data_IF_026718846652
#
_entry.id   IF_026718846652
#
_cell.length_a   1.000
_cell.length_b   1.000
_cell.length_c   1.000
_cell.angle_alpha   90.00
_cell.angle_beta   90.00
_cell.angle_gamma   90.00
#
_symmetry.space_group_name_H-M   'P 1'
#
loop_
_entity.id
_entity.type
_entity.pdbx_description
1 polymer ?
#
# COMPACT_ATOMS: atom_id res chain seq x y z
N UNK A 1 -15.21 -22.97 1.75
CA UNK A 1 -14.84 -21.20 2.22
C UNK A 1 -16.95 -20.78 2.65
N UNK A 2 -16.87 -19.93 3.56
CA UNK A 2 -18.37 -19.29 3.42
C UNK A 2 -18.26 -18.25 2.64
N UNK A 3 -19.32 -17.45 2.50
CA UNK A 3 -19.55 -16.71 1.73
C UNK A 3 -18.81 -15.51 2.19
N UNK A 4 -18.74 -14.82 3.31
CA UNK A 4 -18.05 -14.10 4.14
C UNK A 4 -16.97 -13.65 3.99
N UNK A 5 -16.35 -15.25 4.11
CA UNK A 5 -14.92 -15.50 4.09
C UNK A 5 -14.60 -15.57 2.55
N UNK A 6 -14.88 -15.44 1.76
CA UNK A 6 -15.21 -15.33 0.43
C UNK A 6 -14.86 -14.30 -0.36
N UNK A 7 -15.50 -13.13 0.32
CA UNK A 7 -16.05 -11.54 0.22
C UNK A 7 -14.56 -11.30 1.01
N UNK A 8 -14.47 -11.55 1.89
CA UNK A 8 -13.07 -10.89 2.86
C UNK A 8 -11.82 -11.25 1.75
N UNK A 9 -11.54 -12.41 1.57
CA UNK A 9 -10.57 -12.67 0.75
C UNK A 9 -10.56 -12.22 -0.30
N UNK A 10 -11.50 -12.21 -1.43
CA UNK A 10 -11.63 -11.25 -2.54
C UNK A 10 -10.61 -9.74 -2.24
N UNK A 11 -11.27 -9.08 -1.20
CA UNK A 11 -11.28 -7.88 -0.59
C UNK A 11 -9.41 -7.81 -0.24
N UNK A 12 -9.36 -8.70 0.28
CA UNK A 12 -7.49 -8.52 0.71
C UNK A 12 -6.98 -8.96 -0.48
N UNK A 13 -6.89 -9.39 -1.27
CA UNK A 13 -6.87 -10.03 -2.33
C UNK A 13 -6.14 -8.68 -3.16
N UNK A 14 -7.20 -7.65 -3.58
CA UNK A 14 -7.29 -6.67 -4.09
C UNK A 14 -6.53 -5.34 -3.31
N UNK A 15 -6.70 -5.32 -1.89
CA UNK A 15 -5.89 -4.75 -1.12
C UNK A 15 -4.25 -4.79 -1.18
N UNK A 16 -3.94 -6.22 -1.34
CA UNK A 16 -2.07 -6.52 -1.29
C UNK A 16 -2.04 -6.11 -3.01
N UNK A 17 -2.59 -6.12 -4.10
CA UNK A 17 -2.20 -5.57 -5.44
C UNK A 17 -2.09 -4.22 -5.47
N UNK A 18 -3.03 -3.63 -4.63
CA UNK A 18 -2.78 -1.65 -4.41
C UNK A 18 -1.48 -1.76 -3.55
N UNK A 19 -1.59 -2.46 -2.12
CA UNK A 19 -0.61 -1.84 -1.60
C UNK A 19 1.31 -1.97 -2.64
N UNK A 20 1.26 -3.34 -3.08
CA UNK A 20 2.15 -3.85 -4.23
C UNK A 20 2.58 -2.72 -5.19
N UNK A 21 1.91 -1.85 -5.49
CA UNK A 21 2.15 -0.69 -6.20
C UNK A 21 3.20 -0.09 -5.50
N UNK A 22 3.78 0.02 -4.21
CA UNK A 22 4.26 0.87 -3.53
C UNK A 22 5.87 0.03 -3.36
N UNK A 23 5.92 -0.76 -4.00
CA UNK A 23 7.10 -1.44 -4.69
C UNK A 23 7.84 -0.40 -5.69
N UNK A 24 7.18 0.25 -6.30
CA UNK A 24 7.41 1.19 -7.45
C UNK A 24 8.20 2.21 -6.64
N UNK A 25 7.76 2.42 -5.64
CA UNK A 25 8.73 3.51 -4.79
C UNK A 25 9.74 3.47 -4.54
N UNK A 26 10.33 1.63 -4.59
CA UNK A 26 12.00 1.27 -4.47
C UNK A 26 13.04 1.74 -5.45
N UNK A 27 14.01 2.16 -5.43
CA UNK A 27 14.45 1.63 -6.91
C UNK A 27 15.57 0.76 -6.90
N UNK A 28 15.02 0.00 -7.85
CA UNK A 28 15.32 -1.56 -8.12
C UNK A 28 16.09 -1.49 -9.70
N UNK A 29 16.87 -2.35 -9.93
CA UNK A 29 17.68 -2.90 -11.02
C UNK A 29 16.54 -2.87 -12.11
N UNK A 30 15.85 -3.88 -11.95
CA UNK A 30 14.78 -4.44 -12.49
C UNK A 30 13.85 -4.10 -11.87
N UNK A 31 12.44 -4.35 -12.47
CA UNK A 31 10.90 -4.65 -12.17
C UNK A 31 10.70 -5.99 -12.79
N UNK A 32 10.12 -6.86 -12.48
CA UNK A 32 8.94 -8.10 -13.12
C UNK A 32 8.14 -7.65 -13.73
N UNK A 33 8.14 -8.16 -15.23
CA UNK A 33 7.17 -7.27 -16.34
C UNK A 33 6.06 -7.98 -16.10
N UNK A 34 5.70 -9.15 -15.80
CA UNK A 34 4.73 -10.28 -15.78
C UNK A 34 4.15 -9.83 -14.24
N UNK A 35 4.86 -9.60 -12.95
CA UNK A 35 3.98 -8.74 -11.82
C UNK A 35 3.30 -7.99 -12.29
N UNK A 36 4.04 -6.94 -12.55
CA UNK A 36 3.46 -5.49 -13.06
C UNK A 36 2.16 -5.88 -13.84
N UNK A 37 1.37 -6.49 -15.22
CA UNK A 37 0.66 -7.07 -15.58
C UNK A 37 0.10 -7.42 -15.10
N UNK A 38 -0.01 -8.66 -14.07
CA UNK A 38 -1.06 -9.51 -13.17
C UNK A 38 -1.63 -7.94 -12.25
N UNK A 39 -0.50 -7.22 -11.68
CA UNK A 39 -1.16 -5.96 -10.43
C UNK A 39 -1.92 -4.97 -11.97
N UNK A 40 -1.38 -4.78 -12.74
CA UNK A 40 -2.15 -3.82 -13.62
C UNK A 40 -3.52 -4.26 -14.25
N UNK A 41 -3.84 -5.39 -14.54
CA UNK A 41 -5.18 -6.30 -14.30
C UNK A 41 -5.89 -6.58 -12.87
N UNK A 42 -5.44 -6.36 -12.21
CA UNK A 42 -5.84 -6.80 -10.70
C UNK A 42 -6.52 -5.08 -10.09
N UNK A 43 -6.25 -4.34 -10.73
CA UNK A 43 -6.72 -3.51 -10.20
C UNK A 43 -7.82 -2.87 -10.47
N UNK A 44 -8.04 -2.85 -11.95
CA UNK A 44 -9.14 -2.02 -12.95
C UNK A 44 -10.46 -4.18 -13.08
N UNK A 45 -10.49 -4.81 -12.48
CA UNK A 45 -11.12 -6.52 -12.67
C UNK A 45 -12.14 -5.87 -11.44
N UNK A 46 -11.63 -5.56 -10.25
CA UNK A 46 -12.38 -5.49 -9.17
C UNK A 46 -13.83 -4.18 -9.44
N UNK A 47 -13.89 -3.75 -10.06
CA UNK A 47 -14.65 -2.60 -11.01
C UNK A 47 -15.02 -2.33 -11.64
N UNK A 48 -14.36 -3.07 -12.48
CA UNK A 48 -15.30 -3.52 -13.82
C UNK A 48 -16.60 -4.61 -13.99
N UNK A 49 -16.32 -6.33 -12.94
CA UNK A 49 -17.16 -6.85 -13.05
C UNK A 49 -18.26 -7.06 -11.64
N UNK A 50 -18.58 -7.84 -11.62
CA UNK A 50 -19.56 -8.12 -10.53
C UNK A 50 -18.68 -8.91 -9.69
N UNK A 51 -17.81 -8.33 -8.92
CA UNK A 51 -17.44 -8.45 -7.65
C UNK A 51 -17.68 -7.90 -6.43
N UNK A 52 -17.31 -8.74 -5.83
CA UNK A 52 -17.80 -7.93 -4.06
C UNK A 52 -17.25 -6.22 -4.03
N UNK A 53 -15.84 -6.24 -4.27
CA UNK A 53 -15.78 -4.68 -4.33
C UNK A 53 -16.33 -3.76 -5.00
N UNK A 54 -16.83 -4.29 -6.28
CA UNK A 54 -17.81 -3.36 -7.16
C UNK A 54 -19.17 -3.82 -6.57
N UNK A 55 -19.77 -4.23 -6.41
CA UNK A 55 -20.75 -4.79 -5.30
C UNK A 55 -21.06 -4.04 -4.11
N UNK A 56 -20.07 -3.99 -3.36
CA UNK A 56 -20.03 -2.68 -2.28
C UNK A 56 -20.32 -1.12 -2.62
N UNK A 57 -19.28 -1.02 -3.65
CA UNK A 57 -19.50 0.56 -4.71
C UNK A 57 -20.86 1.01 -4.48
N UNK A 58 -21.46 0.09 -5.37
CA UNK A 58 -22.56 0.33 -6.20
C UNK A 58 -23.66 0.23 -5.39
N UNK A 59 -23.57 -0.31 -3.56
CA UNK A 59 -24.31 0.24 -2.93
C UNK A 59 -23.69 1.28 -1.39
N UNK A 60 -22.61 1.94 -2.20
CA UNK A 60 -22.57 2.96 -1.15
C UNK A 60 -22.62 4.46 -1.35
N UNK A 61 -23.84 4.15 -2.66
CA UNK A 61 -24.51 5.78 -3.18
C UNK A 61 -23.29 6.37 -3.30
N UNK A 62 -23.13 7.94 -2.88
CA UNK A 62 -22.19 9.34 -2.88
C UNK A 62 -20.54 8.54 -2.74
N UNK A 63 -20.29 7.85 -2.08
CA UNK A 63 -18.90 7.40 -1.15
C UNK A 63 -18.55 6.30 -2.13
N UNK A 64 -19.56 5.48 -2.69
CA UNK A 64 -18.91 4.48 -3.97
C UNK A 64 -18.38 5.03 -4.93
N UNK A 65 -19.65 6.24 -5.92
CA UNK A 65 -19.14 6.57 -7.15
C UNK A 65 -17.77 6.96 -6.66
N UNK A 66 -17.16 8.05 -5.55
CA UNK A 66 -16.18 8.56 -4.91
C UNK A 66 -14.99 7.71 -5.35
N UNK A 67 -15.01 6.35 -4.56
CA UNK A 67 -14.12 5.34 -4.62
C UNK A 67 -13.71 4.93 -6.05
N UNK A 68 -14.54 4.71 -6.49
CA UNK A 68 -14.97 4.31 -8.12
C UNK A 68 -13.56 4.87 -8.47
N UNK A 69 -13.98 6.17 -8.69
CA UNK A 69 -13.31 7.87 -9.44
C UNK A 69 -12.17 7.10 -8.85
N UNK A 70 -11.41 7.36 -7.87
CA UNK A 70 -10.40 7.07 -7.28
C UNK A 70 -9.92 6.39 -7.98
N UNK A 71 -10.40 4.87 -7.63
CA UNK A 71 -9.61 3.74 -8.18
C UNK A 71 -9.41 3.85 -10.25
N UNK A 72 -10.54 4.41 -10.53
CA UNK A 72 -10.11 4.82 -11.96
C UNK A 72 -9.25 5.84 -12.64
N UNK A 73 -9.00 7.13 -11.66
CA UNK A 73 -7.58 7.97 -11.72
C UNK A 73 -6.75 7.15 -10.94
N UNK A 74 -6.55 6.30 -10.28
CA UNK A 74 -5.38 5.36 -9.97
C UNK A 74 -4.77 4.55 -11.45
N UNK A 75 -5.90 4.16 -11.78
CA UNK A 75 -5.30 2.88 -12.94
C UNK A 75 -4.85 4.46 -13.98
N UNK A 76 -5.43 5.35 -14.47
CA UNK A 76 -5.16 5.85 -15.48
C UNK A 76 -3.81 6.65 -15.50
N UNK A 77 -3.68 7.27 -13.69
CA UNK A 77 -2.48 8.05 -13.46
C UNK A 77 -1.04 6.89 -13.33
N UNK A 78 -1.47 6.06 -13.33
CA UNK A 78 -0.59 4.77 -12.57
C UNK A 78 0.21 3.95 -13.96
N UNK A 79 -0.79 3.40 -14.16
CA UNK A 79 -1.09 1.83 -14.65
C UNK A 79 -1.58 2.07 -16.30
N UNK A 80 -2.23 3.60 -16.81
CA UNK A 80 -2.77 3.91 -17.68
C UNK A 80 -1.47 3.52 -19.16
N UNK A 81 -2.31 3.60 -20.36
CA UNK A 81 -1.14 3.73 -21.41
C UNK A 81 -0.82 4.85 -21.99
N UNK A 82 -1.02 6.22 -21.16
CA UNK A 82 -0.62 7.14 -21.24
C UNK A 82 -0.07 7.86 -20.27
N UNK A 83 0.23 6.35 -18.98
CA UNK A 83 0.94 6.74 -17.48
C UNK A 83 2.76 7.33 -18.41
N UNK A 84 2.72 8.47 -17.37
CA UNK A 84 4.66 8.43 -17.77
C UNK A 84 5.28 7.91 -16.42
N UNK A 85 4.14 7.41 -15.41
CA UNK A 85 4.61 6.73 -14.14
C UNK A 85 5.50 5.56 -14.46
N UNK A 86 4.68 4.19 -14.64
CA UNK A 86 4.96 3.21 -14.54
C UNK A 86 5.03 2.72 -16.47
N UNK A 87 6.06 2.35 -16.98
CA UNK A 87 5.90 2.31 -18.78
C UNK A 87 6.49 1.39 -19.26
N UNK A 88 6.09 0.39 -19.70
CA UNK A 88 6.50 -0.68 -20.57
C UNK A 88 7.10 -0.52 -21.87
N UNK A 89 8.11 -0.62 -21.55
CA UNK A 89 9.82 -0.56 -23.27
C UNK A 89 10.24 -1.91 -23.32
N UNK A 90 10.53 -1.71 -24.76
CA UNK A 90 11.40 -2.98 -25.20
C UNK A 90 12.59 -3.86 -23.91
N UNK A 91 12.87 -2.99 -23.31
CA UNK A 91 13.71 -3.10 -22.46
C UNK A 91 13.21 -3.90 -20.88
N UNK A 92 12.02 -3.80 -20.85
CA UNK A 92 11.00 -4.30 -19.08
C UNK A 92 10.60 -2.94 -18.66
N UNK A 93 9.99 -2.97 -17.93
CA UNK A 93 9.29 -1.93 -16.91
C UNK A 93 10.60 -0.67 -16.49
N UNK A 94 9.61 0.82 -16.87
CA UNK A 94 10.79 1.88 -16.29
C UNK A 94 9.50 2.55 -15.27
N UNK A 95 10.27 2.88 -14.25
CA UNK A 95 9.49 3.60 -13.33
C UNK A 95 10.07 4.95 -13.66
N UNK A 96 8.95 5.61 -13.45
CA UNK A 96 9.79 7.64 -13.10
C UNK A 96 9.50 7.84 -11.98
N UNK A 97 10.98 7.58 -11.07
CA UNK A 97 11.51 8.12 -9.15
C UNK A 97 11.04 8.95 -9.09
N UNK A 98 10.67 9.98 -10.11
CA UNK A 98 10.47 11.85 -9.66
C UNK A 98 9.19 11.74 -9.57
N UNK A 99 8.02 10.79 -9.82
CA UNK A 99 6.48 10.64 -9.83
C UNK A 99 5.79 10.02 -8.58
N UNK A 100 6.86 9.71 -7.27
CA UNK A 100 6.55 8.61 -6.29
C UNK A 100 5.27 9.20 -5.76
N UNK A 101 5.52 10.71 -5.77
CA UNK A 101 4.08 10.97 -4.78
C UNK A 101 2.51 10.98 -5.46
N UNK A 102 2.42 10.93 -6.94
CA UNK A 102 1.44 10.41 -7.48
C UNK A 102 0.95 9.59 -7.06
N UNK A 103 1.87 7.90 -6.82
CA UNK A 103 1.53 6.51 -6.38
C UNK A 103 1.19 6.55 -4.98
N UNK A 104 1.73 7.19 -4.34
CA UNK A 104 1.01 7.48 -2.55
C UNK A 104 -0.10 7.85 -2.34
N UNK A 105 -0.40 9.23 -3.44
CA UNK A 105 -1.85 10.04 -3.22
C UNK A 105 -2.72 9.27 -3.75
N UNK A 106 -2.54 8.05 -4.26
CA UNK A 106 -3.49 6.90 -4.71
C UNK A 106 -3.71 5.82 -3.88
N UNK A 107 -2.56 5.14 -3.72
CA UNK A 107 -2.60 3.89 -2.89
C UNK A 107 -3.15 4.13 -1.52
N UNK A 108 -2.39 5.41 -1.01
CA UNK A 108 -2.83 5.20 0.53
C UNK A 108 -3.75 5.48 0.76
N UNK A 109 -4.86 6.35 0.39
CA UNK A 109 -6.91 6.14 0.34
C UNK A 109 -7.54 4.98 0.11
N UNK A 110 -6.84 4.79 -1.23
CA UNK A 110 -7.32 3.47 -1.58
C UNK A 110 -7.59 2.37 -0.79
N UNK A 111 -5.97 1.82 -0.13
CA UNK A 111 -6.25 1.10 0.61
C UNK A 111 -6.41 1.37 2.08
N UNK A 112 -6.36 2.40 2.71
CA UNK A 112 -6.92 2.58 3.99
C UNK A 112 -9.00 2.07 3.46
N UNK A 113 -9.38 2.96 3.08
CA UNK A 113 -10.67 2.59 2.34
C UNK A 113 -11.05 1.45 2.34
N UNK A 114 -10.43 0.41 1.80
CA UNK A 114 -10.81 -1.35 1.43
C UNK A 114 -9.87 -1.99 2.99
N UNK A 115 -9.53 -1.19 3.58
CA UNK A 115 -8.89 -2.29 4.94
C UNK A 115 -10.16 -1.38 6.18
N UNK A 116 -10.93 -0.05 5.94
CA UNK A 116 -12.39 -0.24 6.01
C UNK A 116 -12.88 -0.91 6.23
N UNK A 117 -13.96 -1.39 4.51
CA UNK A 117 -14.16 -2.16 4.42
C UNK A 117 -14.55 -3.74 5.06
N UNK A 118 -12.99 -4.00 4.83
CA UNK A 118 -12.47 -5.65 5.45
C UNK A 118 -12.92 -6.03 7.24
N UNK A 119 -12.66 -4.40 7.85
CA UNK A 119 -12.88 -4.43 9.12
C UNK A 119 -14.34 -4.32 9.34
N UNK A 120 -15.10 -3.50 8.70
CA UNK A 120 -16.60 -3.64 8.98
C UNK A 120 -16.96 -5.01 8.99
N UNK A 121 -16.51 -5.00 7.89
CA UNK A 121 -17.01 -6.80 7.42
C UNK A 121 -16.75 -7.85 8.33
N UNK A 122 -15.63 -8.38 8.86
CA UNK A 122 -15.16 -8.94 10.06
C UNK A 122 -15.54 -8.61 10.85
N UNK A 123 -16.22 -7.20 12.09
CA UNK A 123 -16.93 -6.88 12.92
C UNK A 123 -18.58 -7.29 12.35
N UNK A 124 -18.98 -7.23 11.68
CA UNK A 124 -20.22 -7.70 11.43
C UNK A 124 -20.67 -9.21 11.46
N UNK A 125 -19.43 -10.46 10.57
CA UNK A 125 -19.10 -11.69 10.53
C UNK A 125 -19.20 -12.20 12.12
N UNK A 126 -18.46 -11.25 13.33
CA UNK A 126 -18.19 -11.73 14.92
C UNK A 126 -19.62 -11.09 15.31
N UNK A 127 -20.50 -10.19 14.59
CA UNK A 127 -21.73 -9.99 15.30
C UNK A 127 -22.85 -11.43 15.40
N UNK A 128 -22.41 -12.12 14.10
CA UNK A 128 -23.77 -13.04 13.60
C UNK A 128 -23.01 -13.93 13.50
N UNK A 129 -21.98 -14.35 15.10
CA UNK A 129 -20.98 -15.68 15.07
C UNK A 129 -20.70 -16.61 13.74
N UNK A 130 -20.46 -15.74 12.72
CA UNK A 130 -19.81 -16.73 11.55
C UNK A 130 -18.03 -16.39 11.88
N UNK A 131 -18.10 -17.94 11.49
CA UNK A 131 -16.31 -18.26 11.06
C UNK A 131 -15.47 -16.81 10.31
N UNK A 132 -14.42 -15.98 10.58
CA UNK A 132 -13.58 -15.37 9.95
C UNK A 132 -11.93 -14.91 10.61
N UNK A 133 -12.24 -15.99 11.16
CA UNK A 133 -11.33 -16.44 11.80
C UNK A 133 -9.52 -16.50 10.62
N UNK A 134 -9.90 -17.22 9.79
CA UNK A 134 -8.62 -16.75 8.83
C UNK A 134 -8.25 -16.33 8.02
N UNK A 135 -9.31 -15.07 7.66
CA UNK A 135 -9.60 -13.87 6.97
C UNK A 135 -8.95 -12.94 7.62
N UNK A 136 -9.45 -12.52 8.96
CA UNK A 136 -8.89 -11.98 9.81
C UNK A 136 -7.40 -11.87 10.35
N UNK A 137 -6.83 -13.40 10.25
CA UNK A 137 -5.67 -13.37 10.93
C UNK A 137 -4.46 -12.78 9.37
N UNK A 138 -4.86 -13.22 8.34
CA UNK A 138 -4.30 -12.70 7.26
C UNK A 138 -4.51 -11.34 6.86
N UNK A 139 -5.78 -10.67 7.14
CA UNK A 139 -6.16 -8.85 7.59
C UNK A 139 -5.05 -8.83 8.37
N UNK A 140 -4.73 -8.98 9.17
CA UNK A 140 -3.72 -8.88 10.52
C UNK A 140 -2.55 -8.35 9.66
N UNK A 141 -1.95 -9.47 9.42
CA UNK A 141 -0.49 -9.76 8.38
C UNK A 141 -0.27 -8.73 7.45
N UNK A 142 -1.66 -8.73 6.84
CA UNK A 142 -1.78 -7.92 5.49
C UNK A 142 -1.23 -6.57 6.06
N UNK A 143 -2.13 -5.60 6.49
CA UNK A 143 -2.09 -4.56 7.45
C UNK A 143 -0.60 -4.29 8.32
N UNK A 144 -0.34 -5.07 8.53
CA UNK A 144 0.81 -4.98 9.60
C UNK A 144 2.17 -4.94 8.53
N UNK A 145 1.87 -5.60 7.07
CA UNK A 145 2.86 -5.46 6.03
C UNK A 145 2.64 -4.28 5.01
N UNK A 146 1.19 -3.97 4.93
CA UNK A 146 0.97 -2.24 4.40
C UNK A 146 2.07 -1.28 5.27
N UNK A 147 1.74 -0.94 6.54
CA UNK A 147 2.31 -0.13 7.35
C UNK A 147 3.78 -0.28 7.25
N UNK A 148 4.35 -1.10 6.92
CA UNK A 148 5.81 -1.22 7.26
C UNK A 148 6.19 -0.98 5.57
N UNK A 149 5.85 -1.61 4.80
CA UNK A 149 6.07 -1.41 3.53
C UNK A 149 5.77 0.23 3.27
N UNK A 150 4.82 0.90 3.46
CA UNK A 150 4.15 2.35 3.63
C UNK A 150 5.15 2.81 3.95
N UNK A 151 5.90 2.99 5.17
CA UNK A 151 7.05 3.72 5.95
C UNK A 151 8.17 3.58 5.56
N UNK A 152 8.70 1.92 4.68
CA UNK A 152 9.50 2.28 3.92
C UNK A 152 10.20 3.07 2.71
N UNK A 153 8.60 2.88 1.53
CA UNK A 153 9.07 3.98 0.72
C UNK A 153 9.13 5.67 1.28
N UNK A 154 8.15 5.55 1.75
CA UNK A 154 8.00 7.18 2.53
C UNK A 154 9.29 7.77 3.23
N UNK A 155 9.99 6.61 3.80
CA UNK A 155 11.09 7.72 4.44
C UNK A 155 12.14 7.49 3.60
N UNK A 156 12.27 6.52 2.87
CA UNK A 156 13.30 6.70 1.40
C UNK A 156 13.13 7.95 0.82
N UNK A 157 11.87 8.26 0.36
CA UNK A 157 11.63 9.63 -0.38
C UNK A 157 11.97 11.03 0.85
N UNK A 158 11.69 10.77 1.85
CA UNK A 158 11.93 11.86 2.75
C UNK A 158 13.40 12.12 3.03
N UNK A 159 14.01 11.20 3.09
CA UNK A 159 15.79 11.01 3.43
C UNK A 159 15.81 12.00 1.99
N UNK A 160 15.47 10.92 0.48
CA UNK A 160 16.02 11.51 -0.35
C UNK A 160 16.00 13.19 -0.85
N UNK A 161 14.51 13.75 -0.49
CA UNK A 161 13.93 15.48 -0.48
C UNK A 161 14.94 15.59 0.35
N UNK A 162 15.24 15.23 1.72
CA UNK A 162 15.72 16.35 2.47
C UNK A 162 16.88 16.50 2.03
N UNK A 163 17.75 15.14 1.53
CA UNK A 163 19.22 15.61 1.52
C UNK A 163 19.55 16.28 -0.02
N UNK A 164 18.19 16.44 -0.79
CA UNK A 164 18.30 17.23 -2.28
C UNK A 164 18.06 18.76 -1.44
N UNK A 165 17.37 18.52 -0.52
CA UNK A 165 16.88 20.20 -0.15
C UNK A 165 18.28 20.60 0.41
N UNK A 166 18.58 20.09 1.47
CA UNK A 166 20.36 20.37 2.05
C UNK A 166 21.53 21.26 1.10
N UNK A 167 21.63 20.09 -0.32
CA UNK A 167 21.96 20.34 -1.26
C UNK A 167 22.06 21.54 -1.68
N UNK A 168 20.27 21.65 -2.58
CA UNK A 168 19.72 23.22 -3.10
C UNK A 168 20.38 24.54 -2.66
N UNK A 169 20.14 24.19 -0.84
CA UNK A 169 20.09 25.19 -0.04
C UNK A 169 21.83 25.37 0.11
N UNK A 170 22.68 24.47 -0.18
CA UNK A 170 24.16 24.55 0.22
C UNK A 170 24.61 25.06 -0.62
N UNK A 171 24.33 25.47 -2.24
CA UNK A 171 24.85 25.58 -3.51
C UNK A 171 24.10 26.71 -3.33
N UNK A 172 23.47 27.61 -3.20
CA UNK A 172 22.60 28.61 -2.78
C UNK A 172 23.12 29.63 -1.61
N UNK A 173 24.29 29.25 -0.92
CA UNK A 173 25.05 29.46 0.71
C UNK A 173 24.03 29.63 1.31
N UNK A 174 22.70 28.92 1.41
CA UNK A 174 22.02 29.19 2.54
C UNK A 174 21.03 29.91 2.47
N UNK A 175 20.87 30.36 0.87
CA UNK A 175 19.44 31.27 0.47
C UNK A 175 18.26 30.39 -0.31
N UNK A 176 17.04 30.45 -0.14
CA UNK A 176 16.25 29.83 -1.03
C UNK A 176 15.94 30.22 -1.79
N UNK A 177 15.80 29.08 -2.65
CA UNK A 177 15.32 28.95 -4.12
C UNK A 177 14.33 28.46 -4.15
N UNK A 178 13.72 29.07 -5.94
CA UNK A 178 12.55 28.40 -6.21
C UNK A 178 12.81 27.06 -6.01
N UNK A 179 13.60 26.57 -6.62
CA UNK A 179 13.72 24.78 -6.61
C UNK A 179 13.79 23.83 -4.94
N UNK A 180 14.50 24.94 -3.85
CA UNK A 180 14.83 24.14 -2.91
C UNK A 180 13.61 24.19 -2.21
N UNK A 181 12.22 25.27 -2.56
CA UNK A 181 11.07 25.65 -2.07
C UNK A 181 9.79 24.47 -2.44
N UNK A 182 10.61 24.10 -3.65
CA UNK A 182 10.08 23.03 -4.35
C UNK A 182 10.10 21.56 -3.93
N UNK A 183 11.38 21.50 -3.27
CA UNK A 183 11.45 20.54 -2.37
C UNK A 183 11.24 20.07 -1.21
N UNK A 184 11.23 21.49 -0.84
CA UNK A 184 9.77 21.61 0.45
C UNK A 184 8.60 21.00 0.63
N UNK A 185 7.96 21.72 -0.35
CA UNK A 185 6.69 21.33 -0.69
C UNK A 185 6.76 19.89 -0.50
N UNK A 186 6.87 19.17 -1.35
CA UNK A 186 7.34 17.41 -1.53
C UNK A 186 7.56 16.72 -0.33
N UNK A 187 9.33 17.54 0.69
CA UNK A 187 8.61 17.08 2.10
C UNK A 187 7.74 17.40 2.44
N UNK A 188 6.64 18.26 2.64
CA UNK A 188 5.69 18.48 3.70
C UNK A 188 4.56 17.01 3.07
N UNK A 189 4.86 17.29 1.79
CA UNK A 189 3.79 16.02 1.44
C UNK A 189 4.11 15.13 1.80
N UNK A 190 5.00 14.47 1.72
CA UNK A 190 5.70 13.01 2.40
C UNK A 190 5.49 12.98 3.69
N UNK A 191 5.65 14.03 4.79
CA UNK A 191 5.01 14.18 6.10
C UNK A 191 3.93 14.10 6.39
N UNK A 192 2.74 14.73 5.35
CA UNK A 192 1.62 14.65 5.88
C UNK A 192 1.36 13.14 5.18
N UNK A 193 2.05 12.25 4.25
CA UNK A 193 1.68 11.19 3.77
C UNK A 193 2.10 9.76 4.95
N UNK A 194 2.83 10.08 5.77
CA UNK A 194 3.18 9.48 6.90
C UNK A 194 2.15 9.72 8.09
N UNK A 195 2.16 11.20 8.17
CA UNK A 195 1.38 10.88 9.20
C UNK A 195 -0.33 10.43 8.88
N UNK A 196 -0.63 10.46 8.06
CA UNK A 196 -1.76 9.85 7.19
C UNK A 196 -2.30 8.37 7.31
N UNK A 197 -0.47 7.53 7.12
CA UNK A 197 -0.68 6.10 7.17
C UNK A 197 -0.47 5.94 8.95
N UNK A 198 0.00 7.04 9.64
CA UNK A 198 -0.08 6.46 11.63
C UNK A 198 -1.55 6.85 11.62
N UNK A 199 -2.01 7.85 11.60
CA UNK A 199 -3.43 8.19 11.76
C UNK A 199 -4.04 7.05 11.65
N UNK A 200 -4.21 6.12 10.36
CA UNK A 200 -5.16 5.07 10.24
C UNK A 200 -4.84 3.54 11.24
N UNK A 201 -3.15 3.74 11.23
CA UNK A 201 -2.85 2.28 11.78
C UNK A 201 -3.64 2.32 13.28
N UNK A 202 -4.16 0.86 13.49
CA UNK A 202 -4.27 -0.09 14.66
C UNK A 202 -3.65 -0.78 14.90
N UNK A 203 -2.27 -0.74 14.67
CA UNK A 203 -1.25 -1.44 15.17
C UNK A 203 -0.93 -1.24 16.44
N UNK A 204 -0.99 -1.58 17.62
CA UNK A 204 -0.26 -1.48 18.96
C UNK A 204 0.40 -2.29 19.45
N UNK A 205 1.11 -3.04 18.82
CA UNK A 205 2.30 -3.82 19.15
C UNK A 205 3.58 -2.93 19.20
N UNK A 206 4.64 -3.13 20.63
CA UNK A 206 5.89 -2.44 20.34
C UNK A 206 6.68 -2.32 19.73
N UNK A 207 6.93 -3.33 18.54
CA UNK A 207 8.01 -3.07 17.72
C UNK A 207 7.76 -2.04 16.76
N UNK A 208 6.39 -2.33 15.96
CA UNK A 208 5.44 -0.80 15.24
C UNK A 208 5.76 0.16 15.90
N UNK A 209 5.48 0.53 17.44
CA UNK A 209 5.66 1.94 18.24
C UNK A 209 6.79 2.28 18.56
N UNK A 210 7.74 1.26 18.38
CA UNK A 210 9.19 1.71 18.17
C UNK A 210 9.85 2.65 17.38
N UNK A 211 9.36 1.68 15.90
CA UNK A 211 9.29 2.33 14.74
C UNK A 211 9.03 3.55 14.34
N UNK A 212 7.66 3.81 14.43
CA UNK A 212 6.87 4.70 14.85
C UNK A 212 7.03 6.21 15.36
N UNK A 213 7.89 5.72 16.57
CA UNK A 213 8.48 6.71 17.44
C UNK A 213 10.24 7.40 16.65
N UNK A 214 10.65 6.72 16.11
CA UNK A 214 11.88 6.41 15.22
C UNK A 214 11.77 7.50 14.11
N UNK A 215 10.41 7.31 13.58
CA UNK A 215 9.98 7.89 12.42
C UNK A 215 9.52 9.06 12.84
N UNK A 216 8.90 9.61 13.57
CA UNK A 216 8.43 10.94 14.00
C UNK A 216 9.58 11.50 15.11
N UNK A 217 10.86 10.96 15.79
CA UNK A 217 11.92 11.86 15.75
C UNK A 217 12.43 12.56 14.24
N UNK A 218 12.50 11.64 13.66
CA UNK A 218 13.63 11.88 12.24
C UNK A 218 12.59 12.93 12.02
N UNK A 219 11.45 12.82 11.25
CA UNK A 219 10.62 14.16 10.80
C UNK A 219 10.86 15.49 11.73
N UNK A 220 10.49 15.38 13.44
CA UNK A 220 10.82 16.49 13.87
C UNK A 220 12.07 17.03 14.35
N UNK A 221 13.88 16.26 13.91
CA UNK A 221 14.79 16.74 13.86
C UNK A 221 14.40 17.07 12.67
N UNK A 222 14.57 16.28 11.23
CA UNK A 222 14.45 17.31 10.02
C UNK A 222 13.91 18.73 9.68
N UNK A 223 12.47 18.91 10.40
CA UNK A 223 11.51 20.56 10.38
C UNK A 223 11.94 21.10 11.49
N UNK A 224 13.53 20.51 12.56
CA UNK A 224 14.11 21.76 13.18
C UNK A 224 13.35 21.57 14.75
N UNK A 225 11.81 20.86 14.72
CA UNK A 225 11.35 20.76 15.75
C UNK A 225 11.94 19.81 16.98
N UNK A 226 12.63 18.99 16.83
CA UNK A 226 13.97 18.42 17.83
C UNK A 226 15.10 18.57 17.39
N UNK A 227 16.10 18.55 18.06
CA UNK A 227 17.45 18.51 17.94
C UNK A 227 17.89 17.12 17.79
N UNK A 228 19.16 17.20 17.16
CA UNK A 228 20.03 15.97 16.78
C UNK A 228 20.59 15.36 18.24
N UNK A 229 20.61 13.99 18.89
CA UNK A 229 20.87 13.60 19.75
C UNK A 229 22.70 14.07 19.43
N UNK A 230 22.83 14.31 21.09
CA UNK A 230 24.61 14.71 21.32
C UNK A 230 25.58 14.10 20.40
N UNK A 231 26.48 14.32 19.76
CA UNK A 231 27.06 13.78 18.61
C UNK A 231 27.21 12.80 17.85
N UNK A 232 25.92 12.99 17.14
CA UNK A 232 24.94 12.08 15.99
C UNK A 232 24.98 13.52 15.10
N UNK A 233 24.67 13.05 13.58
CA UNK A 233 24.52 13.80 12.30
C UNK A 233 23.19 13.09 11.54
N UNK A 234 22.60 13.85 10.71
CA UNK A 234 21.28 12.88 10.09
C UNK A 234 21.93 11.30 9.18
N UNK A 235 22.73 11.65 8.60
CA UNK A 235 22.92 10.11 8.66
C UNK A 235 23.13 9.02 9.48
N UNK A 236 23.15 9.53 10.77
CA UNK A 236 23.01 8.02 11.54
C UNK A 236 21.89 8.02 11.91
N UNK A 237 21.02 9.27 12.06
CA UNK A 237 19.62 8.67 12.38
C UNK A 237 18.64 8.17 11.60
N UNK A 238 18.88 8.45 10.27
CA UNK A 238 18.48 8.10 9.44
C UNK A 238 18.52 6.78 9.02
N UNK A 239 19.77 6.10 9.41
CA UNK A 239 20.01 4.90 9.35
C UNK A 239 19.54 4.19 10.17
N UNK A 240 20.01 4.60 11.16
CA UNK A 240 19.06 3.71 12.36
C UNK A 240 17.42 3.62 12.34
N UNK A 241 16.91 4.26 11.67
CA UNK A 241 15.17 4.41 11.68
C UNK A 241 15.15 3.67 10.19
N UNK A 242 15.70 3.67 9.26
CA UNK A 242 15.53 2.82 7.76
C UNK A 242 15.99 1.39 8.34
N UNK A 243 16.85 1.01 9.24
CA UNK A 243 17.22 -0.02 9.88
C UNK A 243 16.04 -0.74 10.64
N UNK A 244 15.46 0.14 11.68
CA UNK A 244 14.30 -0.35 12.31
C UNK A 244 13.13 -0.27 11.50
N UNK A 245 12.64 -0.39 10.36
CA UNK A 245 11.89 0.01 9.55
C UNK A 245 11.76 -1.46 8.87
N UNK A 246 13.35 -1.91 8.13
CA UNK A 246 13.51 -2.78 7.59
C UNK A 246 13.64 -4.20 8.27
N UNK A 247 13.51 -4.34 9.78
CA UNK A 247 13.26 -5.29 10.43
C UNK A 247 12.07 -5.61 10.91
N UNK A 248 11.35 -4.36 10.72
CA UNK A 248 9.32 -5.06 10.86
C UNK A 248 8.95 -5.61 9.24
N UNK A 249 9.71 -4.52 8.42
CA UNK A 249 8.80 -4.85 7.12
C UNK A 249 9.07 -6.56 7.05
N UNK A 250 10.71 -7.06 7.43
CA UNK A 250 11.19 -8.21 7.01
C UNK A 250 10.18 -9.24 7.74
N UNK A 251 9.99 -8.97 9.08
CA UNK A 251 9.09 -9.93 9.90
C UNK A 251 7.79 -9.89 9.56
N UNK A 252 7.27 -8.72 9.39
CA UNK A 252 5.67 -8.96 8.47
C UNK A 252 5.71 -9.38 7.42
N UNK A 253 6.34 -9.50 6.63
CA UNK A 253 6.65 -10.28 5.57
C UNK A 253 6.72 -11.59 5.55
N UNK A 254 7.60 -12.22 6.40
CA UNK A 254 7.41 -13.76 6.83
C UNK A 254 5.99 -14.11 7.15
N UNK A 255 5.36 -13.21 7.96
CA UNK A 255 3.82 -13.67 8.82
C UNK A 255 3.33 -13.57 7.74
N UNK A 256 2.57 -12.90 6.98
CA UNK A 256 1.98 -12.42 5.82
C UNK A 256 2.27 -13.82 4.56
N UNK A 257 3.59 -13.89 4.21
CA UNK A 257 3.78 -15.24 3.44
C UNK A 257 3.64 -16.69 4.29
N UNK A 258 3.61 -16.41 5.15
CA UNK A 258 3.11 -17.79 6.12
C UNK A 258 1.37 -18.20 5.62
N UNK A 259 0.62 -17.29 5.54
CA UNK A 259 -0.65 -17.21 5.64
C UNK A 259 -1.59 -17.07 4.48
N UNK A 260 -1.27 -16.06 3.72
CA UNK A 260 -2.07 -15.27 2.86
C UNK A 260 -1.89 -16.54 1.75
N UNK A 261 -1.31 -17.52 1.07
CA UNK A 261 -0.79 -18.33 -0.19
C UNK A 261 -2.06 -19.29 -0.10
N UNK A 262 -2.49 -19.86 1.61
CA UNK A 262 -3.28 -20.63 2.29
C UNK A 262 -4.49 -20.20 2.15
N UNK A 263 -4.81 -19.00 1.72
CA UNK A 263 -5.96 -18.04 1.87
C UNK A 263 -6.62 -18.14 0.48
N UNK A 264 -5.43 -17.46 -0.16
CA UNK A 264 -5.65 -17.63 -1.63
C UNK A 264 -6.04 -19.06 -2.59
N UNK A 265 -5.48 -20.26 -1.80
CA UNK A 265 -5.44 -21.27 -2.49
C UNK A 265 -6.64 -21.73 -2.36
N UNK A 266 -7.31 -21.83 -0.70
CA UNK A 266 -8.21 -22.67 -0.44
C UNK A 266 -9.85 -21.77 -1.39
N UNK A 267 -9.46 -20.41 -2.00
CA UNK A 267 -10.42 -19.53 -2.56
C UNK A 267 -10.72 -20.24 -3.66
N UNK A 268 -9.00 -20.18 -4.71
CA UNK A 268 -9.07 -20.92 -6.08
C UNK A 268 -9.98 -22.49 -5.88
N UNK A 269 -9.57 -23.22 -4.45
CA UNK A 269 -10.04 -24.73 -4.57
C UNK A 269 -11.31 -24.76 -4.89
N UNK A 270 -12.04 -23.52 -4.04
CA UNK A 270 -13.39 -23.63 -3.65
C UNK A 270 -14.33 -23.11 -5.40
N UNK A 271 -13.67 -22.16 -5.79
CA UNK A 271 -13.96 -21.69 -7.50
C UNK A 271 -13.84 -23.00 -8.41
N UNK A 272 -12.75 -23.68 -8.38
CA UNK A 272 -13.01 -24.55 -9.23
C UNK A 272 -13.94 -25.59 -9.23
N UNK A 273 -13.71 -26.01 -7.32
CA UNK A 273 -15.41 -26.96 -7.36
C UNK A 273 -16.71 -26.69 -7.84
N UNK A 274 -17.02 -24.98 -7.82
CA UNK A 274 -18.66 -24.16 -8.42
C UNK A 274 -18.60 -24.59 -9.45
N UNK A 275 -17.12 -24.29 -10.15
CA UNK A 275 -17.39 -24.54 -11.93
C UNK A 275 -17.32 -26.27 -11.92
N UNK A 276 -16.82 -27.16 -11.72
CA UNK A 276 -17.36 -28.62 -11.56
C UNK A 276 -18.15 -28.73 -11.78
N UNK A 277 -19.46 -28.19 -10.45
CA UNK A 277 -20.38 -28.09 -9.95
C UNK A 277 -21.60 -28.02 -11.09
N UNK A 278 -21.35 -26.86 -11.46
CA UNK A 278 -22.07 -25.96 -12.22
C UNK A 278 -21.92 -27.08 -13.62
N UNK A 279 -21.14 -27.80 -14.34
CA UNK A 279 -20.53 -28.42 -15.44
C UNK A 279 -21.52 -29.37 -15.09
N UNK A 280 -21.38 -30.01 -13.82
CA UNK A 280 -22.37 -31.23 -13.94
C UNK A 280 -23.75 -31.25 -13.87
N UNK A 281 -24.35 -30.35 -13.38
CA UNK A 281 -25.30 -29.54 -13.24
C UNK A 281 -26.36 -29.26 -15.01
N UNK A 282 -25.68 -28.73 -15.54
CA UNK A 282 -25.72 -28.57 -16.64
C UNK A 282 -26.04 -29.53 -17.75
N UNK A 283 -24.65 -30.41 -17.59
CA UNK A 283 -25.05 -32.52 -18.20
C UNK A 283 -25.76 -32.97 -18.00
N UNK A 284 -27.12 -32.55 -16.34
CA UNK A 284 -27.53 -33.75 -16.07
C UNK A 284 -29.04 -32.87 -16.48
N UNK A 285 -28.82 -31.70 -17.25
CA UNK A 285 -30.32 -30.78 -17.51
C UNK A 285 -30.51 -30.88 -18.82
N UNK A 286 -29.42 -31.32 -19.84
CA UNK A 286 -29.25 -31.71 -21.04
C UNK A 286 -29.80 -33.18 -21.53
#
# INVERSE_FOLDING_TARGET
>A
MNQISEVLTTLLHYNVAVRDTLEYCLNKETYDKKLFEEKKRSILIEVDQHTPLKDIIDHSGENGKKLEKAIRDFYAEVYGDNSTILKLADDGLRVDHNQHLAIYKHVLPIHENVTSMIMGIIKDGHSKNLDVAEAEKVFKAEDAMYRGVAFLTLINDLNRLFNEYNQARNEAKGEETPASKFIGNDIQTVIGNINFVRGNSKETNAVYKNMEDKIVALMEMMTGRRDLPAGRKFPDVMKETAETINLYVRDCEAAFRACYPQLINALLEQVKKDDEAKKEAETKAA
#
